data_IF_977485731160
#
_entry.id   IF_977485731160
#
_cell.length_a   1.000
_cell.length_b   1.000
_cell.length_c   1.000
_cell.angle_alpha   90.00
_cell.angle_beta   90.00
_cell.angle_gamma   90.00
#
_symmetry.space_group_name_H-M   'P 1'
#
loop_
_entity.id
_entity.type
_entity.pdbx_description
1 polymer ?
#
# COMPACT_ATOMS: atom_id res chain seq x y z
N UNK A 1 -1.40 -19.63 -13.87
CA UNK A 1 -0.13 -19.82 -13.79
C UNK A 1 -0.10 -19.27 -12.52
N UNK A 2 1.02 -20.02 -11.19
CA UNK A 2 1.12 -19.38 -9.83
C UNK A 2 1.54 -17.36 -10.15
N UNK A 3 0.82 -16.78 -9.47
CA UNK A 3 1.60 -15.44 -9.13
C UNK A 3 2.40 -15.60 -7.80
N UNK A 4 3.47 -16.00 -7.67
CA UNK A 4 3.97 -16.06 -6.35
C UNK A 4 4.95 -14.43 -6.06
N UNK A 5 5.14 -14.08 -7.06
CA UNK A 5 5.98 -12.42 -6.51
C UNK A 5 4.70 -11.65 -5.73
N UNK A 6 3.56 -11.81 -6.56
CA UNK A 6 2.59 -10.92 -5.73
C UNK A 6 1.78 -11.29 -4.38
N UNK A 7 1.62 -13.16 -4.70
CA UNK A 7 1.31 -13.37 -3.65
C UNK A 7 2.24 -12.95 -2.07
N UNK A 8 3.65 -13.00 -2.43
CA UNK A 8 4.36 -12.39 -1.55
C UNK A 8 4.39 -11.07 -1.06
N UNK A 9 3.56 -10.59 -1.61
CA UNK A 9 3.62 -9.01 -1.50
C UNK A 9 1.91 -8.55 -0.88
N UNK A 10 0.93 -9.61 -1.54
CA UNK A 10 -0.22 -9.36 -0.68
C UNK A 10 -0.28 -9.93 0.73
N UNK A 11 0.66 -11.35 1.22
CA UNK A 11 1.24 -11.84 2.69
C UNK A 11 1.61 -10.58 3.35
N UNK A 12 2.65 -9.77 2.48
CA UNK A 12 3.69 -8.66 3.80
C UNK A 12 2.51 -7.50 4.06
N UNK A 13 1.52 -7.14 3.02
CA UNK A 13 0.92 -6.10 2.95
C UNK A 13 -0.51 -6.18 3.47
N UNK A 14 -0.99 -7.47 3.86
CA UNK A 14 -1.67 -7.95 4.55
C UNK A 14 -1.19 -8.09 6.17
N UNK A 15 -0.01 -8.40 6.38
CA UNK A 15 0.41 -8.36 7.80
C UNK A 15 0.46 -6.88 8.20
N UNK A 16 0.76 -5.93 6.98
CA UNK A 16 0.88 -4.58 7.89
C UNK A 16 -0.42 -4.15 7.27
N UNK A 17 -1.55 -4.24 7.35
CA UNK A 17 -2.78 -3.94 7.18
C UNK A 17 -3.34 -4.48 8.77
N UNK A 18 -3.22 -5.37 8.84
CA UNK A 18 -3.75 -5.93 10.44
C UNK A 18 -3.17 -5.51 11.53
N UNK A 19 -1.69 -4.75 11.38
CA UNK A 19 -0.92 -4.64 12.50
C UNK A 19 -1.43 -2.87 12.68
N UNK A 20 -2.18 -2.20 11.11
CA UNK A 20 -2.06 -0.76 11.47
C UNK A 20 -3.88 -1.05 12.20
N UNK A 21 -4.79 -2.24 11.89
CA UNK A 21 -6.40 -2.16 12.36
C UNK A 21 -5.96 -2.45 13.51
N UNK A 22 -4.99 -3.16 14.66
CA UNK A 22 -4.89 -3.32 15.66
C UNK A 22 -4.48 -2.25 16.22
N UNK A 23 -3.41 -1.30 15.86
CA UNK A 23 -3.45 -0.14 16.16
C UNK A 23 -4.18 0.78 16.81
N UNK A 24 -5.62 0.82 15.42
CA UNK A 24 -7.00 1.74 15.73
C UNK A 24 -7.51 1.07 16.98
N UNK A 25 -7.22 -0.15 16.75
CA UNK A 25 -8.80 -0.36 18.00
C UNK A 25 -8.06 -0.36 19.27
N UNK A 26 -6.64 -0.63 19.56
CA UNK A 26 -5.68 -0.26 20.61
C UNK A 26 -6.26 1.72 21.40
N UNK A 27 -6.02 2.24 19.80
CA UNK A 27 -5.91 3.70 20.46
C UNK A 27 -7.67 3.78 20.73
N UNK A 28 -8.30 3.31 20.43
CA UNK A 28 -10.15 3.43 20.58
C UNK A 28 -10.22 3.20 21.64
N UNK A 29 -9.61 2.22 22.51
CA UNK A 29 -9.92 1.86 23.80
C UNK A 29 -9.19 2.62 24.75
N UNK A 30 -8.10 3.00 25.05
CA UNK A 30 -7.16 3.81 25.14
C UNK A 30 -7.65 5.32 25.56
N UNK A 31 -8.54 5.77 24.19
CA UNK A 31 -9.05 7.30 24.38
C UNK A 31 -10.97 6.73 24.53
N UNK A 32 -11.56 5.48 24.86
CA UNK A 32 -12.86 5.56 25.06
C UNK A 32 -13.76 6.26 23.66
N UNK A 33 -12.94 5.94 22.43
CA UNK A 33 -13.83 6.65 21.17
C UNK A 33 -14.26 5.18 20.61
N UNK A 34 -15.87 5.21 20.42
CA UNK A 34 -16.71 4.22 19.91
C UNK A 34 -16.50 4.24 18.63
N UNK A 35 -16.47 5.89 17.78
CA UNK A 35 -16.98 6.07 16.65
C UNK A 35 -16.24 7.59 16.13
N UNK A 36 -16.42 7.53 14.85
CA UNK A 36 -15.35 8.59 14.49
C UNK A 36 -14.26 8.98 14.59
N UNK A 37 -13.54 9.94 15.01
CA UNK A 37 -11.75 10.10 15.15
C UNK A 37 -11.94 11.48 16.10
N UNK A 38 -12.08 11.73 17.06
CA UNK A 38 -12.47 12.70 17.76
C UNK A 38 -10.99 13.25 18.24
N UNK A 39 -10.03 11.86 18.83
CA UNK A 39 -9.06 12.56 19.25
C UNK A 39 -7.91 12.36 18.37
N UNK A 40 -6.78 12.88 18.80
CA UNK A 40 -5.66 13.26 17.18
C UNK A 40 -5.23 11.85 16.76
N UNK A 41 -4.52 11.17 18.35
CA UNK A 41 -3.91 10.01 18.23
C UNK A 41 -4.58 8.96 17.20
N UNK A 42 -5.91 9.38 17.92
CA UNK A 42 -7.04 7.93 17.31
C UNK A 42 -6.97 8.60 15.24
N UNK A 43 -7.26 9.58 15.19
CA UNK A 43 -7.57 10.02 13.76
C UNK A 43 -6.37 9.39 12.81
N UNK A 44 -4.82 9.75 13.64
CA UNK A 44 -3.87 9.47 12.81
C UNK A 44 -3.81 7.89 12.89
N UNK A 45 -4.06 7.36 13.69
CA UNK A 45 -3.90 5.71 13.52
C UNK A 45 -5.23 5.27 12.28
N UNK A 46 -6.35 5.77 12.30
CA UNK A 46 -7.65 5.96 11.28
C UNK A 46 -7.06 6.12 10.18
N UNK A 47 -6.49 7.20 9.99
CA UNK A 47 -5.86 7.75 8.80
C UNK A 47 -4.53 6.66 8.37
N UNK A 48 -4.08 6.74 8.80
CA UNK A 48 -2.83 5.83 8.51
C UNK A 48 -3.24 4.11 8.05
N UNK A 49 -4.15 3.33 8.75
CA UNK A 49 -5.15 2.49 8.27
C UNK A 49 -6.32 2.63 7.28
N UNK A 50 -6.86 3.59 6.83
CA UNK A 50 -7.49 4.07 6.13
C UNK A 50 -6.91 4.12 4.54
N UNK A 51 -5.66 4.70 4.41
CA UNK A 51 -4.79 4.77 3.10
C UNK A 51 -4.05 3.79 3.17
N UNK A 52 -4.21 2.53 4.13
CA UNK A 52 -3.81 1.08 3.55
C UNK A 52 -4.98 0.67 2.40
N UNK A 53 -6.12 0.80 3.44
CA UNK A 53 -7.08 -0.09 2.81
C UNK A 53 -7.54 0.67 1.34
N UNK A 54 -7.31 1.72 0.86
CA UNK A 54 -7.55 2.69 0.05
C UNK A 54 -6.39 2.40 -1.08
N UNK A 55 -5.30 1.70 -1.08
CA UNK A 55 -4.51 1.78 -1.91
C UNK A 55 -4.21 0.39 -1.97
N UNK A 56 -3.95 -0.20 -1.38
CA UNK A 56 -3.66 -1.96 -1.03
C UNK A 56 -4.23 -2.88 -2.23
N UNK A 57 -5.76 -2.65 -2.27
CA UNK A 57 -6.26 -3.27 -3.17
C UNK A 57 -6.01 -3.23 -4.55
N UNK A 58 -6.20 -1.69 -4.72
CA UNK A 58 -5.70 -1.72 -6.37
C UNK A 58 -4.23 -1.79 -6.55
N UNK A 59 -3.21 -1.30 -5.94
CA UNK A 59 -1.48 -2.28 -5.85
C UNK A 59 -1.73 -3.15 -6.31
N UNK A 60 -2.06 -4.40 -5.27
CA UNK A 60 -1.83 -5.83 -5.65
C UNK A 60 -3.00 -6.19 -6.66
N UNK A 61 -4.20 -5.87 -7.00
CA UNK A 61 -4.47 -6.23 -8.53
C UNK A 61 -3.57 -5.80 -9.57
N UNK A 62 -3.07 -4.49 -9.56
CA UNK A 62 -2.46 -3.81 -10.37
C UNK A 62 -1.12 -5.03 -10.43
N UNK A 63 -0.40 -5.24 -9.45
CA UNK A 63 0.86 -6.38 -9.42
C UNK A 63 0.48 -7.91 -9.90
N UNK A 64 -0.85 -8.38 -9.36
CA UNK A 64 -1.13 -9.83 -9.75
C UNK A 64 -1.58 -9.76 -11.37
N UNK A 65 -2.21 -8.47 -12.27
CA UNK A 65 -2.46 -8.54 -13.55
C UNK A 65 -0.99 -8.68 -14.29
N UNK A 66 0.42 -7.77 -13.93
CA UNK A 66 1.10 -7.30 -14.51
C UNK A 66 2.17 -8.94 -14.55
N UNK A 67 2.04 -9.55 -13.53
CA UNK A 67 3.12 -10.34 -13.12
C UNK A 67 2.02 -11.63 -14.25
N UNK A 68 0.34 -12.00 -14.11
CA UNK A 68 -0.33 -12.43 -14.52
C UNK A 68 0.08 -12.53 -16.69
N UNK A 69 0.06 -10.86 -17.25
CA UNK A 69 0.27 -10.98 -18.26
C UNK A 69 1.88 -10.75 -18.59
N UNK A 70 3.04 -11.76 -17.99
CA UNK A 70 4.18 -12.47 -18.13
C UNK A 70 5.59 -10.74 -17.75
N UNK A 71 5.21 -9.56 -16.64
CA UNK A 71 5.86 -9.02 -16.53
C UNK A 71 7.35 -9.71 -15.88
N UNK A 72 8.15 -9.59 -16.38
CA UNK A 72 9.89 -9.87 -15.65
C UNK A 72 9.54 -9.99 -13.90
N UNK A 73 10.10 -11.05 -13.74
CA UNK A 73 9.76 -11.23 -11.90
C UNK A 73 10.82 -10.19 -11.17
N UNK A 74 11.95 -9.73 -11.91
CA UNK A 74 12.13 -8.29 -10.91
C UNK A 74 11.60 -7.40 -11.15
N UNK A 75 10.82 -6.81 -12.66
CA UNK A 75 9.95 -6.27 -12.20
C UNK A 75 8.74 -6.02 -11.70
N UNK A 76 7.98 -7.00 -11.30
CA UNK A 76 7.15 -7.22 -10.06
C UNK A 76 7.98 -7.50 -8.77
N UNK A 77 8.87 -8.13 -8.39
CA UNK A 77 9.81 -7.36 -7.10
C UNK A 77 10.01 -5.75 -6.91
N UNK A 78 10.39 -5.23 -8.27
CA UNK A 78 11.10 -3.70 -8.11
C UNK A 78 9.27 -3.14 -7.90
N UNK A 79 8.41 -3.03 -8.43
CA UNK A 79 7.51 -2.29 -7.96
C UNK A 79 6.44 -2.60 -6.65
N UNK A 80 6.56 -4.03 -6.08
CA UNK A 80 6.06 -4.42 -4.89
C UNK A 80 7.10 -4.47 -3.80
N UNK A 81 7.92 -4.25 -3.93
CA UNK A 81 9.02 -3.92 -2.70
C UNK A 81 8.71 -1.86 -1.93
N UNK A 82 9.16 -1.38 -3.98
CA UNK A 82 8.52 0.25 -3.57
C UNK A 82 7.25 0.35 -3.18
N UNK A 83 6.35 -0.66 -3.42
CA UNK A 83 5.18 -0.19 -2.99
C UNK A 83 4.97 -0.52 -1.29
N UNK A 84 5.46 -1.55 -1.18
CA UNK A 84 5.28 -1.91 0.57
C UNK A 84 6.27 -1.28 1.65
N UNK A 85 7.39 -0.51 0.70
CA UNK A 85 8.18 0.69 1.61
C UNK A 85 7.28 1.68 1.34
N UNK A 86 6.88 2.15 0.35
CA UNK A 86 5.79 2.96 0.08
C UNK A 86 4.92 3.24 1.86
N UNK A 87 4.17 2.39 1.86
CA UNK A 87 2.93 1.71 2.66
C UNK A 87 3.56 1.75 4.30
N UNK A 88 4.83 1.49 4.41
CA UNK A 88 5.36 1.23 5.49
C UNK A 88 5.86 3.03 5.60
N UNK A 89 6.78 3.53 5.09
CA UNK A 89 6.90 4.86 5.03
C UNK A 89 5.90 5.51 5.83
N UNK A 90 4.93 5.88 4.46
CA UNK A 90 3.83 6.58 4.86
C UNK A 90 3.08 6.30 6.60
N UNK A 91 2.81 5.44 6.86
CA UNK A 91 1.91 4.72 8.17
C UNK A 91 2.83 4.91 9.22
N UNK A 92 4.24 5.12 9.24
CA UNK A 92 5.66 5.87 9.89
C UNK A 92 5.50 7.46 10.15
N UNK A 93 5.22 7.93 9.10
CA UNK A 93 5.06 8.92 9.07
C UNK A 93 3.93 9.68 9.87
N UNK A 94 2.88 9.31 9.25
CA UNK A 94 1.52 9.59 9.87
C UNK A 94 1.55 9.41 11.64
N UNK A 95 2.21 8.33 11.61
CA UNK A 95 2.37 7.70 13.51
C UNK A 95 3.29 8.01 14.02
N UNK A 96 3.79 9.30 13.61
CA UNK A 96 4.83 10.35 14.87
C UNK A 96 4.23 12.02 15.53
N UNK A 97 4.17 11.98 16.63
CA UNK A 97 3.78 12.86 17.57
C UNK A 97 5.23 14.61 17.78
N UNK A 98 5.58 15.32 17.13
CA UNK A 98 4.65 15.37 15.79
C UNK A 98 4.91 15.17 14.48
N UNK A 99 3.59 14.89 13.92
CA UNK A 99 4.35 14.73 12.43
C UNK A 99 5.32 14.53 11.74
N UNK A 100 6.10 13.90 10.87
CA UNK A 100 6.96 13.97 10.01
C UNK A 100 6.88 14.05 8.54
N UNK A 101 6.31 15.13 8.29
CA UNK A 101 5.87 15.19 7.00
C UNK A 101 6.88 14.86 5.67
N UNK A 102 7.85 14.84 6.19
CA UNK A 102 8.94 14.24 4.90
C UNK A 102 8.75 12.79 4.60
N UNK A 103 8.23 11.71 5.52
CA UNK A 103 8.45 10.42 5.67
C UNK A 103 6.69 10.08 5.01
N UNK A 104 5.50 11.03 5.56
CA UNK A 104 4.25 10.90 4.53
C UNK A 104 4.38 11.20 2.91
N UNK A 105 5.14 12.51 2.77
CA UNK A 105 5.08 12.39 1.46
C UNK A 105 5.88 11.92 0.77
N UNK A 106 7.07 11.46 1.38
CA UNK A 106 8.29 10.21 0.29
C UNK A 106 7.22 8.68 0.02
N UNK A 107 6.23 8.43 1.04
CA UNK A 107 5.77 7.46 1.21
C UNK A 107 4.25 7.27 0.04
N UNK A 108 3.69 8.75 -0.10
CA UNK A 108 2.61 8.51 -0.77
C UNK A 108 3.28 8.90 -2.40
N UNK A 109 4.56 9.69 -2.75
CA UNK A 109 5.22 9.32 -3.42
C UNK A 109 5.72 7.96 -4.26
N UNK A 110 5.85 7.35 -3.62
CA UNK A 110 6.39 6.20 -4.10
C UNK A 110 4.69 5.17 -4.64
N UNK A 111 3.96 5.11 -3.68
CA UNK A 111 2.83 4.80 -3.85
C UNK A 111 1.95 4.91 -5.06
N UNK A 112 2.23 6.68 -5.36
CA UNK A 112 1.79 7.35 -7.05
C UNK A 112 3.25 6.62 -8.00
N UNK A 113 4.23 6.76 -7.89
CA UNK A 113 5.07 5.85 -8.59
C UNK A 113 4.35 4.52 -9.17
N UNK A 114 4.47 3.93 -7.88
CA UNK A 114 4.16 2.45 -8.46
C UNK A 114 2.87 2.06 -9.10
N UNK A 115 1.77 3.25 -8.80
CA UNK A 115 0.20 2.88 -9.51
C UNK A 115 0.49 3.79 -10.70
N UNK A 116 1.07 4.79 -10.74
CA UNK A 116 1.37 5.21 -12.38
C UNK A 116 2.57 4.15 -13.74
N UNK A 117 3.58 3.62 -12.68
CA UNK A 117 4.42 3.05 -13.86
C UNK A 117 3.59 1.32 -13.75
N UNK A 118 3.16 1.09 -13.16
CA UNK A 118 2.32 -0.45 -13.39
C UNK A 118 1.63 0.34 -14.35
N UNK A 119 0.07 1.22 -13.96
CA UNK A 119 -0.42 1.19 -15.12
C UNK A 119 0.09 1.11 -16.10
N UNK A 120 1.16 2.44 -16.99
CA UNK A 120 1.80 2.38 -18.06
C UNK A 120 2.56 0.71 -18.34
N UNK A 121 2.71 0.51 -17.66
CA UNK A 121 3.39 -0.94 -17.84
C UNK A 121 2.89 -2.15 -17.84
N UNK A 122 1.33 -2.12 -17.69
CA UNK A 122 -0.22 -2.89 -17.75
C UNK A 122 -0.41 -2.66 -19.41
N UNK A 123 -0.58 -1.57 -19.38
CA UNK A 123 -0.89 -1.01 -20.88
C UNK A 123 -0.35 -1.39 -22.04
N UNK A 124 0.74 -1.28 -21.71
CA UNK A 124 2.20 -1.53 -22.44
C UNK A 124 1.79 -2.85 -23.56
N UNK A 125 1.68 -4.11 -21.94
CA UNK A 125 1.67 -5.33 -22.03
C UNK A 125 0.49 -5.72 -22.73
N UNK A 126 -0.78 -5.22 -22.27
CA UNK A 126 -1.66 -5.43 -23.07
C UNK A 126 -1.93 -4.80 -24.63
N UNK A 127 -1.33 -4.01 -25.19
CA UNK A 127 -1.13 -3.52 -26.34
C UNK A 127 -0.43 -4.41 -27.37
N UNK A 128 1.02 -4.57 -26.71
CA UNK A 128 1.66 -5.52 -27.39
C UNK A 128 1.29 -6.91 -27.44
N UNK A 129 0.45 -7.79 -26.77
CA UNK A 129 -0.76 -8.91 -26.93
C UNK A 129 -1.38 -8.48 -27.82
N UNK A 130 -2.27 -7.40 -27.66
CA UNK A 130 -3.00 -7.12 -28.80
C UNK A 130 -2.98 -6.82 -30.13
N UNK A 131 -1.58 -6.26 -30.78
CA UNK A 131 -1.36 -6.11 -31.97
C UNK A 131 0.01 -7.42 -32.70
N UNK A 132 -0.07 -8.26 -31.86
CA UNK A 132 0.74 -9.72 -32.14
C UNK A 132 0.31 -10.75 -31.87
#
# INVERSE_FOLDING_TARGET
>A
MPLPATALYAALLAGLFLVLSIRVVRQRRRYHVALGAPHRLVERAVRAHGNCAEYVPLGLVLLGLLEGMGLPAWGVHALGTAFLAGRVLHAWGISQEPEVLRWRTLGMGLTFAVLGAGAAALLGLVLAHALG
#
